data_IF_095490705713
#
_entry.id   IF_095490705713
#
_cell.length_a   1.000
_cell.length_b   1.000
_cell.length_c   1.000
_cell.angle_alpha   90.00
_cell.angle_beta   90.00
_cell.angle_gamma   90.00
#
_symmetry.space_group_name_H-M   'P 1'
#
loop_
_entity.id
_entity.type
_entity.pdbx_description
1 polymer ?
#
# COMPACT_ATOMS: atom_id res chain seq x y z
N UNK A 1 13.88 16.83 11.11
CA UNK A 1 14.16 16.96 9.23
C UNK A 1 12.16 16.86 9.22
N UNK A 2 11.89 17.52 8.42
CA UNK A 2 10.05 17.43 7.51
C UNK A 2 10.38 16.41 6.69
N UNK A 3 9.74 14.99 7.29
CA UNK A 3 9.36 13.85 6.84
C UNK A 3 8.64 14.17 5.76
N UNK A 4 8.71 14.39 4.59
CA UNK A 4 7.50 14.55 3.37
C UNK A 4 6.91 13.59 3.11
N UNK A 5 5.56 13.22 4.28
CA UNK A 5 4.56 12.61 4.11
C UNK A 5 3.49 12.67 3.30
N UNK A 6 3.10 11.30 2.85
CA UNK A 6 2.53 11.07 1.66
C UNK A 6 0.83 11.33 2.05
N UNK A 7 -0.13 11.60 1.65
CA UNK A 7 -1.41 11.28 2.18
C UNK A 7 -2.12 10.44 1.24
N UNK A 8 -2.60 9.27 1.58
CA UNK A 8 -3.04 8.24 0.83
C UNK A 8 -4.74 7.75 1.49
N UNK A 9 -5.67 7.29 0.38
CA UNK A 9 -6.99 6.62 0.95
C UNK A 9 -6.62 5.17 0.96
N UNK A 10 -6.94 4.47 2.42
CA UNK A 10 -7.16 3.29 2.69
C UNK A 10 -7.89 2.30 1.91
N UNK A 11 -8.37 1.07 2.23
CA UNK A 11 -9.06 0.09 1.69
C UNK A 11 -10.54 0.46 2.01
N UNK A 12 -10.77 1.05 2.77
CA UNK A 12 -11.90 1.58 3.32
C UNK A 12 -11.97 2.62 3.29
N UNK A 13 -11.52 3.59 2.13
CA UNK A 13 -12.03 5.17 1.63
C UNK A 13 -11.09 5.94 2.67
N UNK A 14 -10.99 5.46 4.02
CA UNK A 14 -10.51 6.63 4.81
C UNK A 14 -9.39 7.52 4.31
N UNK A 15 -8.75 8.74 4.96
CA UNK A 15 -7.55 9.22 4.18
C UNK A 15 -6.52 9.13 6.01
N UNK A 16 -5.39 8.32 5.20
CA UNK A 16 -4.01 8.24 6.19
C UNK A 16 -2.94 9.13 5.65
N UNK A 17 -2.27 8.85 6.41
CA UNK A 17 -1.12 9.54 6.24
C UNK A 17 0.42 8.64 6.20
N UNK A 18 1.22 8.59 5.21
CA UNK A 18 1.94 7.79 5.09
C UNK A 18 3.60 8.21 5.19
N UNK A 19 4.71 7.90 5.76
CA UNK A 19 6.05 7.90 5.47
C UNK A 19 6.57 7.39 4.07
N UNK A 20 6.60 5.63 3.95
CA UNK A 20 6.62 5.66 2.55
C UNK A 20 5.82 4.69 2.23
N UNK A 21 5.68 4.68 0.59
CA UNK A 21 5.00 3.74 -0.44
C UNK A 21 6.10 2.52 -0.96
N UNK A 22 5.71 1.92 -1.19
CA UNK A 22 6.85 1.07 -2.11
C UNK A 22 5.85 -0.40 -2.84
N UNK A 23 6.35 -0.55 -3.48
CA UNK A 23 6.00 -1.65 -4.64
C UNK A 23 6.29 -2.72 -4.46
N UNK A 24 5.84 -4.13 -3.57
CA UNK A 24 6.71 -5.23 -3.09
C UNK A 24 5.81 -6.46 -4.22
N UNK A 25 6.34 -7.50 -4.44
CA UNK A 25 5.76 -8.76 -4.84
C UNK A 25 5.21 -9.83 -3.85
N UNK A 26 3.99 -10.28 -3.82
CA UNK A 26 3.52 -10.93 -2.80
C UNK A 26 3.62 -11.95 -3.55
N UNK A 27 4.08 -13.17 -2.86
CA UNK A 27 4.10 -14.81 -3.10
C UNK A 27 2.33 -15.08 -3.08
N UNK A 28 1.46 -15.36 -3.65
CA UNK A 28 0.24 -15.87 -2.73
C UNK A 28 0.28 -17.99 -2.91
N UNK A 29 0.11 -18.59 -2.15
CA UNK A 29 -0.48 -19.88 -2.39
C UNK A 29 -1.98 -19.91 -2.57
N UNK A 30 -2.51 -20.30 -3.49
CA UNK A 30 -3.41 -21.02 -4.02
C UNK A 30 -3.61 -22.49 -3.25
N UNK A 31 -4.32 -22.75 -1.99
CA UNK A 31 -5.19 -23.78 -1.81
C UNK A 31 -5.84 -24.96 -2.46
N UNK A 32 -6.78 -24.42 -3.52
CA UNK A 32 -7.45 -25.06 -4.30
C UNK A 32 -6.73 -25.84 -5.25
N UNK A 33 -5.90 -25.00 -6.46
CA UNK A 33 -4.71 -25.48 -7.44
C UNK A 33 -3.38 -25.94 -7.15
N UNK A 34 -3.51 -26.02 -5.64
CA UNK A 34 -1.61 -26.38 -5.32
C UNK A 34 -0.65 -25.42 -5.72
N UNK A 35 -0.95 -23.90 -6.84
CA UNK A 35 -0.08 -23.75 -7.44
C UNK A 35 0.48 -22.28 -6.30
N UNK A 36 1.67 -21.67 -6.52
CA UNK A 36 2.17 -20.15 -6.12
C UNK A 36 2.02 -19.51 -7.22
N UNK A 37 1.40 -17.97 -7.22
CA UNK A 37 1.93 -16.97 -8.26
C UNK A 37 2.01 -15.38 -7.19
N UNK A 38 2.76 -14.90 -8.11
CA UNK A 38 3.38 -13.47 -7.54
C UNK A 38 2.02 -12.46 -7.92
N UNK A 39 1.63 -12.10 -6.85
CA UNK A 39 0.59 -10.91 -6.96
C UNK A 39 1.49 -9.27 -6.87
N UNK A 40 1.13 -8.15 -7.56
CA UNK A 40 1.77 -6.66 -6.93
C UNK A 40 1.10 -6.28 -5.72
N UNK A 41 1.77 -5.82 -4.84
CA UNK A 41 1.02 -5.40 -3.65
C UNK A 41 1.93 -4.42 -3.15
N UNK A 42 1.46 -3.39 -2.79
CA UNK A 42 1.88 -1.86 -2.16
C UNK A 42 2.04 -2.04 -0.21
N UNK A 43 3.47 -2.08 0.21
CA UNK A 43 3.61 -1.73 1.04
C UNK A 43 3.98 -0.34 1.57
N UNK A 44 2.72 0.22 2.17
CA UNK A 44 2.37 1.60 2.96
C UNK A 44 3.07 1.01 4.34
N UNK A 45 4.19 1.88 4.98
CA UNK A 45 4.44 2.53 6.39
C UNK A 45 3.61 4.32 6.91
N UNK A 46 2.58 3.45 7.75
CA UNK A 46 1.63 4.63 8.03
C UNK A 46 1.88 5.42 9.23
N UNK A 47 1.98 6.20 9.49
CA UNK A 47 2.11 7.25 10.90
C UNK A 47 1.18 7.15 11.21
N UNK A 48 0.50 7.19 12.17
CA UNK A 48 -0.49 7.91 13.15
C UNK A 48 -0.36 8.28 14.61
N UNK A 49 -1.18 9.33 14.63
CA UNK A 49 -1.14 10.13 15.76
C UNK A 49 -0.71 9.67 16.69
N UNK A 50 -1.43 8.77 17.41
CA UNK A 50 -0.98 8.00 18.64
C UNK A 50 -0.49 6.96 18.42
N UNK A 51 -0.74 5.93 17.94
CA UNK A 51 0.03 4.68 17.67
C UNK A 51 1.43 4.49 17.41
N UNK A 52 1.34 5.58 16.52
CA UNK A 52 3.33 5.69 16.01
C UNK A 52 3.10 4.96 14.40
N UNK A 53 3.89 4.15 14.34
CA UNK A 53 4.20 3.88 12.98
C UNK A 53 4.09 2.33 12.81
N UNK A 54 3.34 1.71 11.80
CA UNK A 54 2.43 0.41 11.51
C UNK A 54 2.81 0.12 9.80
N UNK A 55 2.84 -0.78 9.81
CA UNK A 55 2.48 -1.61 7.56
C UNK A 55 1.39 -2.20 7.52
N UNK A 56 1.29 -1.50 6.52
CA UNK A 56 -0.69 -1.80 5.71
C UNK A 56 0.25 -2.32 4.38
N UNK A 57 -0.49 -3.41 4.14
CA UNK A 57 0.00 -3.98 2.73
C UNK A 57 -1.92 -3.74 1.84
N UNK A 58 -1.60 -3.46 0.78
CA UNK A 58 -2.81 -3.27 -0.53
C UNK A 58 -2.47 -4.21 -1.77
N UNK A 59 -3.62 -4.82 -2.17
CA UNK A 59 -3.00 -5.12 -4.01
C UNK A 59 -2.98 -3.99 -4.65
N UNK A 60 -2.21 -3.78 -5.51
CA UNK A 60 -1.78 -2.75 -6.20
C UNK A 60 -3.13 -2.42 -7.21
N UNK A 61 -3.81 -2.88 -7.13
CA UNK A 61 -5.00 -2.30 -8.22
C UNK A 61 -5.97 -1.51 -7.42
N UNK A 62 -6.22 -1.92 -6.33
CA UNK A 62 -6.84 -1.28 -5.56
C UNK A 62 -6.09 -0.27 -4.62
N UNK A 63 -5.05 0.04 -4.59
CA UNK A 63 -4.17 0.98 -4.34
C UNK A 63 -4.33 2.44 -5.41
N UNK A 64 -4.04 1.67 -6.56
CA UNK A 64 -4.48 2.64 -8.21
C UNK A 64 -5.55 3.19 -8.37
N UNK A 65 -6.72 2.12 -7.78
CA UNK A 65 -7.98 3.01 -8.18
C UNK A 65 -8.94 3.68 -6.97
N UNK A 66 -7.84 3.97 -5.32
CA UNK A 66 -8.21 4.18 -4.91
C UNK A 66 -7.55 5.77 -4.63
N UNK A 67 -6.21 5.58 -5.17
CA UNK A 67 -5.01 6.96 -4.89
C UNK A 67 -4.70 6.81 -6.85
N UNK A 68 -5.29 7.23 -8.06
CA UNK A 68 -4.63 7.15 -9.13
C UNK A 68 -3.47 8.34 -9.59
N UNK A 69 -3.97 9.54 -9.16
CA UNK A 69 -2.66 10.58 -9.23
C UNK A 69 -1.05 10.44 -8.29
N UNK A 70 -1.84 9.60 -7.05
CA UNK A 70 -0.58 8.83 -6.38
C UNK A 70 0.17 7.60 -7.07
N UNK A 71 -0.65 7.16 -7.59
CA UNK A 71 0.35 5.66 -8.30
C UNK A 71 1.27 6.57 -9.06
N UNK A 72 0.25 7.50 -10.22
CA UNK A 72 1.18 8.10 -11.14
C UNK A 72 2.40 8.81 -10.44
N UNK A 73 2.27 9.24 -9.83
CA UNK A 73 3.48 10.26 -9.46
C UNK A 73 4.77 9.25 -8.72
N UNK A 74 4.02 8.18 -7.94
CA UNK A 74 5.55 7.14 -8.02
C UNK A 74 5.65 5.95 -9.04
N UNK A 75 5.25 6.31 -10.11
CA UNK A 75 5.10 5.37 -10.88
C UNK A 75 5.37 4.10 -10.75
N UNK A 76 4.26 3.71 -10.40
CA UNK A 76 3.59 2.78 -9.34
C UNK A 76 2.72 2.13 -10.91
#
# INVERSE_FOLDING_TARGET
MSHNLITFKDANGRTKTARSITLIKHSIRDAINETTFDEPWVEIIVVGRVRGEWTEYMPLNEFIKMNPELAKRLSL
#
